data_IF_050644641469
#
_entry.id   IF_050644641469
#
_cell.length_a   1.000
_cell.length_b   1.000
_cell.length_c   1.000
_cell.angle_alpha   90.00
_cell.angle_beta   90.00
_cell.angle_gamma   90.00
#
_symmetry.space_group_name_H-M   'P 1'
#
loop_
_entity.id
_entity.type
_entity.pdbx_description
1 polymer ?
#
# COMPACT_ATOMS: atom_id res chain seq x y z
N UNK A 1 -16.13 -21.04 -4.22
CA UNK A 1 -15.63 -21.55 -3.12
C UNK A 1 -15.80 -20.40 -2.02
N UNK A 2 -16.47 -20.70 -0.91
CA UNK A 2 -17.46 -19.79 -0.16
C UNK A 2 -15.65 -19.42 0.69
N UNK A 3 -15.72 -18.14 1.18
CA UNK A 3 -14.67 -17.70 1.87
C UNK A 3 -15.82 -17.18 3.48
N UNK A 4 -15.73 -17.85 3.98
CA UNK A 4 -16.72 -17.94 5.43
C UNK A 4 -16.03 -16.13 6.26
N UNK A 5 -16.76 -15.32 6.06
CA UNK A 5 -16.27 -14.06 6.95
C UNK A 5 -16.28 -14.42 8.46
N UNK A 6 -15.10 -14.52 9.04
CA UNK A 6 -14.87 -15.03 10.10
C UNK A 6 -14.36 -13.30 11.17
N UNK A 7 -14.88 -12.58 11.22
CA UNK A 7 -14.22 -11.36 11.81
C UNK A 7 -13.28 -11.44 13.35
N UNK A 8 -12.11 -11.45 13.14
CA UNK A 8 -11.45 -11.05 14.13
C UNK A 8 -10.71 -9.42 15.04
N UNK A 9 -11.16 -9.51 16.48
CA UNK A 9 -10.57 -8.73 16.87
C UNK A 9 -9.16 -8.70 17.02
N UNK A 10 -8.25 -7.32 17.35
CA UNK A 10 -7.51 -7.18 17.10
C UNK A 10 -6.39 -7.53 18.38
N UNK A 11 -7.33 -7.82 19.16
CA UNK A 11 -6.51 -9.16 20.46
C UNK A 11 -6.11 -10.21 19.88
N UNK A 12 -7.34 -10.74 19.14
CA UNK A 12 -7.33 -12.53 18.43
C UNK A 12 -6.27 -12.27 17.40
N UNK A 13 -5.72 -11.66 16.62
CA UNK A 13 -4.89 -11.33 15.75
C UNK A 13 -3.67 -10.78 16.09
N UNK A 14 -3.27 -10.20 17.36
CA UNK A 14 -2.24 -10.08 17.60
C UNK A 14 -0.97 -11.07 18.24
N UNK A 15 -2.42 -12.71 18.43
CA UNK A 15 -1.85 -14.06 18.67
C UNK A 15 -2.15 -14.79 17.40
N UNK A 16 -2.42 -14.51 16.47
CA UNK A 16 -3.11 -15.56 15.42
C UNK A 16 -1.63 -15.84 14.65
N UNK A 17 -1.77 -17.26 14.84
CA UNK A 17 -0.51 -17.81 13.71
C UNK A 17 -0.87 -19.31 13.55
N UNK A 18 -0.92 -19.27 12.07
CA UNK A 18 -1.36 -20.34 11.29
C UNK A 18 -0.65 -21.31 11.34
N UNK A 19 0.71 -21.44 11.77
CA UNK A 19 1.82 -22.38 11.65
C UNK A 19 2.47 -22.48 10.17
N UNK A 20 1.62 -21.21 9.25
CA UNK A 20 2.11 -21.31 8.11
C UNK A 20 3.45 -19.87 7.94
N UNK A 21 4.22 -19.56 8.74
CA UNK A 21 4.94 -18.96 8.66
C UNK A 21 4.27 -17.20 7.63
N UNK A 22 3.06 -17.04 7.23
CA UNK A 22 2.42 -16.22 6.51
C UNK A 22 2.08 -15.08 7.35
N UNK A 23 2.58 -14.07 6.99
CA UNK A 23 1.93 -12.95 7.79
C UNK A 23 0.22 -11.72 7.21
N UNK A 24 -0.29 -12.26 8.03
CA UNK A 24 -1.73 -11.36 7.33
C UNK A 24 -1.63 -9.95 7.95
N UNK A 25 -2.43 -9.58 7.37
CA UNK A 25 -2.91 -8.17 7.96
C UNK A 25 -4.54 -8.08 8.48
N UNK A 26 -4.54 -7.26 9.13
CA UNK A 26 -6.23 -6.92 9.20
C UNK A 26 -6.53 -5.76 9.01
N UNK A 27 -7.92 -5.95 8.31
CA UNK A 27 -9.02 -5.04 7.61
C UNK A 27 -10.14 -5.67 8.17
N UNK A 28 -11.02 -4.41 8.73
CA UNK A 28 -11.99 -4.77 8.46
C UNK A 28 -12.28 -5.71 9.83
N UNK A 29 -11.31 -6.56 10.43
CA UNK A 29 -11.83 -7.43 11.45
C UNK A 29 -11.26 -8.48 10.36
N UNK A 30 -10.90 -8.87 9.38
CA UNK A 30 -10.87 -9.93 8.37
C UNK A 30 -9.01 -9.71 8.24
N UNK A 31 -8.72 -11.29 8.05
CA UNK A 31 -7.63 -11.67 7.58
C UNK A 31 -7.16 -11.54 6.43
N UNK A 32 -6.16 -10.21 5.83
CA UNK A 32 -5.92 -10.59 4.42
C UNK A 32 -4.31 -11.20 4.78
N UNK A 33 -4.16 -12.41 3.67
CA UNK A 33 -3.04 -12.80 3.46
C UNK A 33 -2.51 -12.05 2.11
N UNK A 34 -3.12 -11.72 1.08
CA UNK A 34 -2.61 -11.01 0.02
C UNK A 34 -3.20 -9.27 0.15
N UNK A 35 -1.72 -8.81 0.84
CA UNK A 35 -1.38 -7.35 0.30
C UNK A 35 -1.32 -6.92 -1.07
N UNK A 36 -1.67 -7.59 -1.75
CA UNK A 36 -1.61 -7.27 -3.32
C UNK A 36 -3.72 -7.07 -3.53
N UNK A 37 -4.24 -7.76 -2.81
CA UNK A 37 -5.31 -8.07 -3.23
C UNK A 37 -6.60 -6.56 -2.38
N UNK A 38 -5.64 -6.30 -1.10
CA UNK A 38 -6.02 -5.26 -0.25
C UNK A 38 -5.31 -3.78 -1.21
N UNK A 39 -4.37 -3.71 -1.91
CA UNK A 39 -4.26 -2.86 -2.86
C UNK A 39 -5.21 -2.51 -4.16
N UNK A 40 -5.48 -3.33 -4.47
CA UNK A 40 -6.28 -3.56 -5.70
C UNK A 40 -8.01 -3.00 -4.74
N UNK A 41 -8.53 -3.77 -3.60
CA UNK A 41 -9.31 -2.91 -3.49
C UNK A 41 -10.00 -1.63 -3.38
N UNK A 42 -8.58 -1.44 -2.78
CA UNK A 42 -8.36 0.48 -2.30
C UNK A 42 -7.87 1.12 -3.50
N UNK A 43 -7.92 0.38 -4.72
CA UNK A 43 -7.65 1.10 -5.85
C UNK A 43 -9.11 1.28 -6.29
N UNK A 44 -10.59 1.06 -5.97
CA UNK A 44 -11.47 1.40 -6.34
C UNK A 44 -12.52 2.86 -5.47
N UNK A 45 -11.91 2.34 -4.32
CA UNK A 45 -12.28 3.22 -3.10
C UNK A 45 -11.30 4.54 -3.10
N UNK A 46 -9.82 4.70 -3.76
CA UNK A 46 -9.24 5.99 -3.49
C UNK A 46 -10.02 6.25 -4.62
N UNK A 47 -9.77 6.06 -5.74
CA UNK A 47 -10.67 6.39 -7.02
C UNK A 47 -12.08 7.40 -6.67
N UNK A 48 -12.58 6.93 -6.24
CA UNK A 48 -13.99 6.98 -5.31
C UNK A 48 -13.99 8.44 -4.65
N UNK A 49 -12.97 8.74 -3.98
CA UNK A 49 -12.40 9.78 -2.74
C UNK A 49 -11.78 10.37 -3.59
N UNK A 50 -11.23 10.73 -4.78
CA UNK A 50 -10.67 11.30 -5.98
C UNK A 50 -9.25 12.05 -5.03
N UNK A 51 -8.31 10.84 -4.36
CA UNK A 51 -6.85 11.38 -3.55
C UNK A 51 -5.98 11.40 -4.91
N UNK A 52 -5.37 12.34 -4.84
CA UNK A 52 -5.10 13.09 -6.31
C UNK A 52 -3.49 11.83 -6.66
N UNK A 53 -2.82 11.52 -5.55
CA UNK A 53 -1.37 11.34 -5.07
C UNK A 53 -1.54 9.98 -4.00
N UNK A 54 -1.08 8.92 -4.03
CA UNK A 54 -0.63 8.12 -3.14
C UNK A 54 0.57 7.75 -3.54
N UNK A 55 1.50 6.92 -2.40
CA UNK A 55 2.77 6.42 -2.14
C UNK A 55 2.57 5.20 -1.98
N UNK A 56 3.16 4.23 -2.60
CA UNK A 56 3.50 2.91 -2.14
C UNK A 56 5.02 2.72 -2.04
N UNK A 57 5.64 2.76 -0.40
CA UNK A 57 7.05 2.04 -0.35
C UNK A 57 7.00 0.48 0.15
N UNK A 58 8.33 -0.13 -1.04
CA UNK A 58 9.09 -1.48 -0.71
C UNK A 58 10.14 -1.27 0.19
N UNK A 59 10.18 -1.56 0.77
CA UNK A 59 11.40 -1.32 1.92
C UNK A 59 12.36 -2.57 1.60
N UNK A 60 11.91 -3.80 1.19
CA UNK A 60 12.66 -4.75 0.80
C UNK A 60 13.13 -4.60 -0.65
N UNK A 61 12.58 -4.00 -1.51
CA UNK A 61 13.38 -4.05 -3.40
C UNK A 61 13.30 -2.62 -2.98
N UNK A 62 13.96 -1.96 -2.26
CA UNK A 62 14.33 -0.09 -2.28
C UNK A 62 13.52 0.31 -3.48
N UNK A 63 12.13 0.27 -3.57
CA UNK A 63 11.22 0.87 -4.38
C UNK A 63 10.26 1.72 -3.68
N UNK A 64 10.32 2.45 -4.38
CA UNK A 64 8.96 3.65 -4.15
C UNK A 64 8.23 3.67 -5.66
N UNK A 65 7.08 3.65 -5.24
CA UNK A 65 6.15 3.77 -6.79
C UNK A 65 4.98 5.12 -6.42
N UNK A 66 4.73 6.02 -6.86
CA UNK A 66 3.81 6.88 -7.00
C UNK A 66 2.67 6.48 -7.47
N UNK A 67 1.39 6.68 -7.50
CA UNK A 67 0.81 6.74 -7.84
C UNK A 67 -0.05 7.66 -8.31
N UNK A 68 -0.32 8.32 -9.16
CA UNK A 68 -1.32 9.34 -9.60
C UNK A 68 -2.35 9.64 -10.43
N UNK A 69 -3.77 9.92 -9.30
CA UNK A 69 -5.08 10.20 -10.58
C UNK A 69 -4.66 10.92 -11.28
N UNK A 70 -4.61 10.34 -12.89
CA UNK A 70 -5.12 11.34 -14.04
C UNK A 70 -6.31 10.64 -14.86
N UNK A 71 -7.20 11.51 -15.16
CA UNK A 71 -8.37 11.19 -15.62
C UNK A 71 -9.29 10.25 -15.15
N UNK A 72 -8.86 9.91 -13.69
CA UNK A 72 -10.16 8.95 -13.58
C UNK A 72 -9.36 7.59 -13.57
N UNK A 73 -7.92 7.01 -13.76
CA UNK A 73 -6.75 6.30 -13.71
C UNK A 73 -5.76 6.56 -12.77
N UNK A 74 -5.34 5.96 -12.33
CA UNK A 74 -3.92 6.22 -11.51
C UNK A 74 -2.77 6.03 -12.24
N UNK A 75 -1.68 6.79 -12.82
CA UNK A 75 -0.16 6.52 -13.40
C UNK A 75 0.61 6.26 -12.45
N UNK A 76 0.80 4.85 -12.62
CA UNK A 76 2.92 4.49 -11.77
C UNK A 76 3.63 4.90 -12.03
N UNK A 77 4.57 5.60 -11.14
CA UNK A 77 5.81 6.21 -11.37
C UNK A 77 6.74 5.34 -10.24
N UNK A 78 7.43 4.71 -10.97
CA UNK A 78 8.17 3.59 -10.17
C UNK A 78 9.67 4.44 -10.18
N UNK A 79 10.29 4.36 -8.87
CA UNK A 79 11.25 5.33 -8.35
C UNK A 79 12.55 4.26 -7.54
N UNK A 80 13.24 4.19 -7.92
CA UNK A 80 14.50 3.35 -7.02
C UNK A 80 15.64 4.39 -6.71
N UNK A 81 16.31 3.98 -5.77
CA UNK A 81 17.71 3.99 -5.53
C UNK A 81 18.24 5.41 -4.47
N UNK A 82 18.89 6.23 -5.48
CA UNK A 82 18.70 8.04 -5.53
C UNK A 82 17.78 8.62 -6.02
N UNK A 83 17.26 8.16 -6.27
CA UNK A 83 15.97 8.74 -7.69
C UNK A 83 15.51 9.91 -6.92
N UNK A 84 15.24 10.85 -7.27
CA UNK A 84 14.31 12.30 -7.21
C UNK A 84 12.83 11.61 -7.68
N UNK A 85 12.65 11.68 -6.31
CA UNK A 85 10.62 11.25 -6.30
C UNK A 85 10.11 13.06 -6.49
N UNK A 86 9.56 12.73 -7.81
CA UNK A 86 8.46 14.11 -8.48
C UNK A 86 7.51 13.81 -7.66
N UNK A 87 6.48 14.43 -7.15
CA UNK A 87 5.52 15.06 -6.80
C UNK A 87 5.31 15.97 -8.00
N UNK A 88 3.84 15.50 -8.39
CA UNK A 88 3.52 16.64 -8.94
C UNK A 88 2.14 17.48 -8.04
N UNK A 89 1.69 16.75 -7.22
CA UNK A 89 1.06 17.76 -5.85
C UNK A 89 1.85 18.69 -5.22
N UNK A 90 2.39 18.05 -4.92
CA UNK A 90 4.14 18.59 -4.13
C UNK A 90 5.77 19.11 -4.81
N UNK A 91 5.20 20.27 -5.93
CA UNK A 91 6.77 20.19 -6.82
C UNK A 91 8.09 20.52 -5.52
N UNK A 92 7.81 21.01 -4.69
CA UNK A 92 8.64 21.67 -4.10
C UNK A 92 9.14 20.53 -2.85
N UNK A 93 8.92 19.44 -2.81
CA UNK A 93 8.84 18.39 -2.28
C UNK A 93 9.99 17.47 -2.69
N UNK A 94 11.32 17.79 -2.49
CA UNK A 94 12.73 17.06 -2.98
C UNK A 94 13.11 15.91 -1.85
N UNK A 95 12.30 15.06 -2.18
CA UNK A 95 12.70 13.69 -1.64
C UNK A 95 13.38 12.49 -2.42
N UNK A 96 14.35 12.22 -2.39
CA UNK A 96 14.76 10.53 -2.48
C UNK A 96 14.32 9.31 -1.93
N UNK A 97 14.66 8.23 -2.64
CA UNK A 97 14.03 6.81 -2.23
C UNK A 97 14.25 6.80 -1.05
N UNK A 98 15.60 6.91 -0.63
CA UNK A 98 16.99 6.41 -0.07
C UNK A 98 16.33 7.01 1.14
N UNK A 99 15.73 8.99 1.26
CA UNK A 99 15.44 9.49 2.32
C UNK A 99 14.41 8.46 2.84
N UNK A 100 13.22 8.30 1.94
CA UNK A 100 11.78 7.80 2.47
C UNK A 100 11.97 6.27 3.40
N UNK A 101 13.28 5.60 2.93
CA UNK A 101 13.69 4.56 3.32
C UNK A 101 14.02 4.24 5.03
N UNK A 102 14.90 5.28 5.09
CA UNK A 102 15.68 6.33 6.16
C UNK A 102 14.87 6.91 7.16
N UNK A 103 13.60 6.82 7.26
CA UNK A 103 12.82 7.42 8.13
C UNK A 103 12.39 6.43 9.08
#
# INVERSE_FOLDING_TARGET
MTTTTQKFSFADYLVYDDGTGTRYGLVEGELSSNKLADYRAKYSEYSVLEIPEYWIVDPLEAKVTICQLNEGRYDEAGFTDESIIQSPTFPALKLTVAQVLAA
#
